data_IF_998840838061
#
_entry.id   IF_998840838061
#
_cell.length_a   1.000
_cell.length_b   1.000
_cell.length_c   1.000
_cell.angle_alpha   90.00
_cell.angle_beta   90.00
_cell.angle_gamma   90.00
#
_symmetry.space_group_name_H-M   'P 1'
#
loop_
_entity.id
_entity.type
_entity.pdbx_description
1 polymer ?
#
# COMPACT_ATOMS: atom_id res chain seq x y z
N UNK A 1 -22.07 -4.35 17.77
CA UNK A 1 -22.47 -3.70 16.73
C UNK A 1 -22.19 -2.10 16.77
N UNK A 2 -21.33 -2.38 15.79
CA UNK A 2 -20.56 -0.27 15.10
C UNK A 2 -19.17 -0.14 15.20
N UNK A 3 -19.04 -0.64 13.88
CA UNK A 3 -17.73 -0.27 13.47
C UNK A 3 -17.76 -0.53 12.03
N UNK A 4 -18.51 -0.28 11.39
CA UNK A 4 -19.28 -0.09 9.44
C UNK A 4 -19.55 1.03 9.03
N UNK A 5 -19.80 1.94 9.52
CA UNK A 5 -20.11 3.26 9.41
C UNK A 5 -18.78 4.75 8.57
N UNK A 6 -17.65 4.29 9.28
CA UNK A 6 -15.89 5.20 8.07
C UNK A 6 -15.95 4.84 6.84
N UNK A 7 -16.44 3.43 6.40
CA UNK A 7 -16.10 3.35 4.91
C UNK A 7 -16.96 3.91 3.96
N UNK A 8 -18.44 4.32 4.52
CA UNK A 8 -19.73 5.39 3.39
C UNK A 8 -19.21 6.73 3.88
N UNK A 9 -18.79 7.17 4.56
CA UNK A 9 -18.32 8.48 5.01
C UNK A 9 -17.44 9.12 3.79
N UNK A 10 -16.28 8.30 3.53
CA UNK A 10 -15.42 8.97 2.56
C UNK A 10 -15.94 8.97 0.78
N UNK A 11 -16.58 8.24 0.79
CA UNK A 11 -17.69 7.80 -1.04
C UNK A 11 -18.61 9.61 -0.55
N UNK A 12 -19.34 9.93 0.45
CA UNK A 12 -20.30 10.95 0.90
C UNK A 12 -19.32 12.56 0.46
N UNK A 13 -17.82 12.31 1.13
CA UNK A 13 -17.52 13.55 1.09
C UNK A 13 -15.89 13.54 -0.19
N UNK A 14 -16.10 13.57 -1.49
CA UNK A 14 -15.10 13.64 -2.05
C UNK A 14 -14.24 15.26 -2.31
N UNK A 15 -14.24 15.50 -0.78
CA UNK A 15 -13.65 17.29 -0.75
C UNK A 15 -12.80 16.91 0.51
N UNK A 16 -12.29 15.55 0.82
CA UNK A 16 -11.37 15.11 2.20
C UNK A 16 -10.22 14.81 1.03
N UNK A 17 -9.75 14.51 0.41
CA UNK A 17 -8.37 14.11 -0.52
C UNK A 17 -7.47 15.35 -0.87
N UNK A 18 -6.38 15.49 -0.39
CA UNK A 18 -5.34 16.10 -0.88
C UNK A 18 -5.24 16.24 -2.18
N UNK A 19 -4.69 17.06 -2.97
CA UNK A 19 -4.91 17.02 -3.98
C UNK A 19 -4.16 16.06 -4.58
N UNK A 20 -2.79 15.46 -4.02
CA UNK A 20 -1.72 14.12 -4.42
C UNK A 20 -2.31 12.99 -4.58
N UNK A 21 -3.95 12.53 -3.78
CA UNK A 21 -4.06 11.44 -3.32
C UNK A 21 -4.88 11.38 -4.72
N UNK A 22 -5.56 11.84 -5.28
CA UNK A 22 -6.25 11.51 -6.57
C UNK A 22 -4.89 10.87 -7.63
N UNK A 23 -3.93 11.48 -7.44
CA UNK A 23 -2.49 11.10 -8.41
C UNK A 23 -1.70 9.77 -7.60
N UNK A 24 -1.82 9.62 -6.54
CA UNK A 24 -1.43 8.48 -6.11
C UNK A 24 -2.73 6.92 -6.09
N UNK A 25 -3.99 7.63 -5.82
CA UNK A 25 -4.69 6.34 -6.59
C UNK A 25 -4.71 6.11 -7.75
N UNK A 26 -4.79 6.73 -8.80
CA UNK A 26 -4.48 6.70 -9.91
C UNK A 26 -3.23 5.45 -9.86
N UNK A 27 -2.40 5.81 -9.34
CA UNK A 27 -1.01 4.77 -9.84
C UNK A 27 -1.06 3.65 -8.90
N UNK A 28 -1.88 3.61 -8.03
CA UNK A 28 -2.31 2.42 -7.17
C UNK A 28 -3.42 1.82 -7.47
N UNK A 29 -3.98 2.19 -8.67
CA UNK A 29 -4.82 0.92 -9.51
C UNK A 29 -4.23 0.69 -10.87
N UNK A 30 -2.99 1.70 -11.12
CA UNK A 30 -2.07 0.39 -12.29
C UNK A 30 -1.24 -0.54 -11.87
N UNK A 31 -1.48 -0.36 -10.57
CA UNK A 31 0.20 -0.89 -9.97
C UNK A 31 -0.43 -2.09 -8.65
N UNK A 32 -1.84 -2.17 -8.65
CA UNK A 32 -2.49 -3.11 -7.49
C UNK A 32 -1.86 -4.07 -7.23
N UNK A 33 -1.12 -5.04 -8.59
CA UNK A 33 -0.25 -6.30 -8.08
C UNK A 33 0.64 -6.33 -7.67
N UNK A 34 1.16 -5.00 -7.54
CA UNK A 34 2.79 -5.20 -6.92
C UNK A 34 2.45 -3.84 -5.73
N UNK A 35 1.15 -4.44 -4.77
CA UNK A 35 0.92 -4.02 -3.71
C UNK A 35 1.85 -5.01 -2.60
N UNK A 36 2.17 -4.21 -1.47
CA UNK A 36 3.18 -5.25 -0.26
C UNK A 36 2.39 -4.65 0.93
N UNK A 37 2.28 -5.47 1.96
CA UNK A 37 2.22 -5.01 3.59
C UNK A 37 3.41 -4.81 4.11
N UNK A 38 3.23 -4.31 5.47
CA UNK A 38 4.29 -4.54 6.52
C UNK A 38 3.97 -5.60 7.16
N UNK A 39 4.88 -6.51 7.32
CA UNK A 39 4.65 -7.94 8.46
C UNK A 39 5.79 -7.84 9.58
N UNK A 40 6.88 -6.75 9.66
CA UNK A 40 7.17 -6.44 10.63
C UNK A 40 8.47 -5.26 10.38
N UNK A 41 9.29 -5.36 11.27
CA UNK A 41 10.04 -3.99 11.30
C UNK A 41 11.24 -4.28 9.95
N UNK A 42 11.07 -3.19 9.08
CA UNK A 42 11.83 -3.35 7.87
C UNK A 42 11.27 -4.47 6.74
N UNK A 43 10.72 -5.09 6.81
CA UNK A 43 9.90 -6.53 6.18
C UNK A 43 8.46 -5.78 5.87
N UNK A 44 8.33 -6.25 4.51
CA UNK A 44 7.01 -6.28 3.75
C UNK A 44 6.54 -7.56 2.69
N UNK A 45 5.63 -7.73 2.87
CA UNK A 45 5.21 -9.19 1.91
C UNK A 45 4.00 -8.46 0.88
N UNK A 46 4.41 -9.05 -0.31
CA UNK A 46 3.76 -8.75 -1.76
C UNK A 46 2.29 -9.47 -1.21
N UNK A 47 0.89 -8.77 -1.09
CA UNK A 47 -0.10 -8.65 -0.88
C UNK A 47 -0.85 -10.07 -1.56
N UNK A 48 -0.61 -10.18 -3.64
CA UNK A 48 -1.06 -10.72 -4.19
C UNK A 48 -0.26 -12.31 -4.14
N UNK A 49 1.12 -12.54 -4.16
CA UNK A 49 1.62 -13.59 -4.56
C UNK A 49 2.19 -13.89 -2.66
N UNK A 50 2.07 -13.11 -1.84
CA UNK A 50 2.88 -13.39 -0.98
C UNK A 50 4.71 -13.56 -0.57
N UNK A 51 4.99 -13.15 -1.65
CA UNK A 51 6.56 -13.16 -1.98
C UNK A 51 7.24 -12.02 -0.71
N UNK A 52 7.89 -12.16 -0.06
CA UNK A 52 8.75 -11.46 1.05
C UNK A 52 10.02 -10.34 -0.29
N UNK A 53 9.89 -9.09 0.76
CA UNK A 53 10.14 -7.72 -0.41
C UNK A 53 10.83 -6.60 0.62
N UNK A 54 11.92 -6.05 0.60
CA UNK A 54 12.19 -5.16 1.72
C UNK A 54 12.38 -3.62 0.53
N UNK A 55 11.95 -2.25 1.56
CA UNK A 55 12.95 -1.43 0.65
C UNK A 55 13.70 -1.03 0.02
N UNK A 56 13.99 -0.88 -0.94
CA UNK A 56 15.24 -0.63 -1.24
C UNK A 56 15.95 0.89 -0.34
N UNK A 57 17.16 0.87 0.02
CA UNK A 57 17.87 1.68 0.63
C UNK A 57 17.83 2.88 0.21
N UNK A 58 17.76 3.22 -1.43
CA UNK A 58 17.75 4.27 -1.61
C UNK A 58 15.87 5.07 -2.06
N UNK A 59 15.16 4.29 -1.74
CA UNK A 59 13.82 4.77 -1.50
C UNK A 59 13.51 5.81 0.07
N UNK A 60 12.72 7.02 -0.59
CA UNK A 60 12.46 8.01 0.27
C UNK A 60 11.61 7.44 1.28
N UNK A 61 10.98 6.19 1.39
CA UNK A 61 10.60 5.54 2.74
C UNK A 61 11.27 5.28 3.41
N UNK A 62 12.73 4.95 3.23
CA UNK A 62 13.67 4.07 4.08
C UNK A 62 14.01 5.02 4.59
N UNK A 63 14.26 4.71 6.04
CA UNK A 63 14.90 5.47 7.28
C UNK A 63 13.73 6.54 7.26
N UNK A 64 12.45 6.42 6.96
CA UNK A 64 11.64 7.62 7.91
C UNK A 64 11.51 6.74 9.34
N UNK A 65 11.29 7.64 10.38
CA UNK A 65 11.03 7.10 11.65
C UNK A 65 9.78 6.50 11.89
N UNK A 66 8.48 6.12 10.80
CA UNK A 66 7.33 5.20 10.46
C UNK A 66 7.60 4.23 9.41
N UNK A 67 7.16 3.96 9.21
CA UNK A 67 6.90 3.02 8.38
C UNK A 67 5.50 2.59 8.06
N UNK A 68 5.05 2.70 7.25
CA UNK A 68 3.59 2.85 6.23
C UNK A 68 3.39 1.15 6.18
N UNK A 69 2.11 0.81 6.74
CA UNK A 69 1.72 -0.32 6.72
C UNK A 69 1.30 -0.88 5.25
N UNK A 70 0.70 -0.23 4.21
CA UNK A 70 0.61 -0.52 2.68
C UNK A 70 1.15 0.17 2.12
N UNK A 71 1.90 -0.02 0.69
CA UNK A 71 2.99 0.55 0.02
C UNK A 71 2.73 0.08 -1.64
N UNK A 72 2.71 0.68 -2.46
CA UNK A 72 2.67 0.04 -4.28
C UNK A 72 3.90 -0.13 -4.17
N UNK A 73 4.75 -0.29 -5.36
CA UNK A 73 6.30 -0.22 -5.95
C UNK A 73 6.06 -0.38 -7.34
N UNK A 74 7.13 0.14 -7.68
CA UNK A 74 6.78 0.41 -9.63
C UNK A 74 7.97 -1.09 -9.84
N UNK A 75 8.67 -1.41 -9.66
CA UNK A 75 9.04 -2.38 -9.92
C UNK A 75 9.97 -3.13 -8.91
N UNK A 76 10.64 -4.40 -8.94
CA UNK A 76 11.12 -5.15 -7.74
C UNK A 76 12.66 -5.90 -8.86
N UNK A 77 13.62 -5.45 -7.65
CA UNK A 77 15.17 -5.58 -8.19
C UNK A 77 16.15 -7.07 -7.43
N UNK A 78 15.88 -8.26 -8.20
CA UNK A 78 16.15 -9.31 -7.83
C UNK A 78 17.50 -9.23 -7.56
N UNK A 79 18.27 -9.74 -5.95
CA UNK A 79 19.36 -9.45 -6.14
C UNK A 79 19.63 -10.50 -5.05
N UNK A 80 20.67 -10.72 -3.66
CA UNK A 80 20.20 -11.38 -2.66
C UNK A 80 19.51 -11.04 -1.65
N UNK A 81 18.46 -9.96 -1.48
CA UNK A 81 17.08 -9.82 -0.90
C UNK A 81 16.22 -9.28 -2.10
N UNK A 82 14.94 -9.36 -2.13
CA UNK A 82 14.03 -8.65 -3.28
C UNK A 82 13.76 -7.28 -2.69
N UNK A 83 14.29 -6.31 -3.25
CA UNK A 83 13.94 -4.95 -2.99
C UNK A 83 12.78 -3.83 -4.12
N UNK A 84 12.00 -3.38 -3.14
CA UNK A 84 11.27 -2.41 -4.32
C UNK A 84 12.13 -1.24 -4.34
N UNK A 85 11.71 -1.17 -5.54
CA UNK A 85 12.03 0.26 -6.25
C UNK A 85 11.08 1.16 -6.64
N UNK A 86 11.43 2.47 -6.12
CA UNK A 86 10.02 3.91 -6.69
C UNK A 86 9.16 2.82 -5.60
N UNK A 87 9.34 2.97 -4.76
CA UNK A 87 8.22 2.85 -3.67
C UNK A 87 6.98 3.73 -3.22
N UNK A 88 6.16 4.02 -2.83
CA UNK A 88 5.05 4.94 -2.27
C UNK A 88 3.91 4.44 -1.18
N UNK A 89 3.59 5.00 -0.41
CA UNK A 89 2.58 4.69 0.74
C UNK A 89 1.03 4.48 0.10
N UNK A 90 0.16 3.73 -0.01
CA UNK A 90 -0.62 3.13 -0.14
C UNK A 90 -2.17 3.46 1.28
N UNK A 91 -2.97 3.87 0.96
CA UNK A 91 -4.07 3.35 2.06
C UNK A 91 -5.25 2.01 1.52
N UNK A 92 -5.19 1.45 2.61
CA UNK A 92 -5.83 -0.09 2.51
C UNK A 92 -7.13 0.29 1.94
N UNK A 93 -7.95 1.25 2.48
CA UNK A 93 -9.38 1.46 1.22
C UNK A 93 -9.26 0.91 -0.09
N UNK A 94 -7.95 2.24 -0.80
CA UNK A 94 -7.99 2.24 -2.10
C UNK A 94 -7.55 0.39 -2.70
N UNK A 95 -6.78 -0.28 -1.86
CA UNK A 95 -6.31 -1.72 -2.07
C UNK A 95 -7.58 -2.40 -1.90
N UNK A 96 -8.83 -2.32 -1.43
CA UNK A 96 -9.68 -3.02 -0.79
C UNK A 96 -11.01 -3.03 -2.26
N UNK A 97 -10.97 -1.67 -2.60
CA UNK A 97 -12.05 -1.22 -3.94
C UNK A 97 -11.65 -1.79 -4.97
N UNK A 98 -10.60 -2.19 -5.27
CA UNK A 98 -9.75 -2.90 -6.49
C UNK A 98 -9.74 -4.43 -6.37
N UNK A 99 -9.65 -4.61 -5.38
CA UNK A 99 -9.04 -5.99 -4.55
C UNK A 99 -9.83 -6.87 -3.65
N UNK A 100 -11.40 -6.67 -3.35
CA UNK A 100 -11.71 -7.31 -2.22
C UNK A 100 -11.41 -8.67 -1.32
N UNK A 101 -10.97 -9.58 -2.52
CA UNK A 101 -10.68 -10.58 -2.42
C UNK A 101 -9.45 -10.98 -1.59
N UNK A 102 -8.40 -9.96 -2.18
CA UNK A 102 -7.05 -9.97 -1.78
C UNK A 102 -6.68 -9.13 -1.09
N UNK A 103 -7.24 -8.21 -0.41
CA UNK A 103 -7.06 -7.20 0.41
C UNK A 103 -8.25 -7.03 1.01
N UNK A 104 -8.33 -7.87 2.58
CA UNK A 104 -9.42 -8.09 3.41
C UNK A 104 -9.11 -6.90 4.68
N UNK A 105 -10.17 -6.16 4.55
CA UNK A 105 -10.39 -5.30 5.83
C UNK A 105 -10.04 -5.63 6.88
N UNK A 106 -10.15 -6.84 7.12
CA UNK A 106 -9.97 -7.34 8.49
C UNK A 106 -8.18 -7.15 9.17
N UNK A 107 -7.32 -7.42 7.69
CA UNK A 107 -6.24 -6.76 7.93
C UNK A 107 -5.67 -5.53 7.69
N UNK A 108 -6.75 -4.50 7.67
CA UNK A 108 -6.53 -3.13 7.29
C UNK A 108 -7.13 -2.24 8.72
#
# INVERSE_FOLDING_TARGET
MGHCEEGHLLCIFPQLWSKWDIVRKAICYAYFHNAARLKGIGKYVNCMNGMACHLHPSSALYGLGFMPDYVFYHELILTSKEYMHCATSAEPIWLHELGPMFFSVKDC
#
